data_IF_133736333114
#
_entry.id   IF_133736333114
#
_cell.length_a   1.000
_cell.length_b   1.000
_cell.length_c   1.000
_cell.angle_alpha   90.00
_cell.angle_beta   90.00
_cell.angle_gamma   90.00
#
_symmetry.space_group_name_H-M   'P 1'
#
loop_
_entity.id
_entity.type
_entity.pdbx_description
1 polymer ?
#
# COMPACT_ATOMS: atom_id res chain seq x y z
N UNK A 1 -8.95 4.13 7.40
CA UNK A 1 -7.74 4.55 7.06
C UNK A 1 -6.51 5.79 6.90
N UNK A 2 -5.90 6.08 6.96
CA UNK A 2 -5.11 7.43 6.51
C UNK A 2 -3.84 7.50 6.76
N UNK A 3 -2.85 8.66 6.25
CA UNK A 3 -1.60 9.03 6.10
C UNK A 3 -1.61 9.98 6.63
N UNK A 4 -0.36 10.50 7.32
CA UNK A 4 0.50 11.79 7.41
C UNK A 4 1.73 11.55 7.13
N UNK A 5 2.09 12.72 6.45
CA UNK A 5 3.43 12.93 6.04
C UNK A 5 4.39 14.06 6.17
N UNK A 6 5.55 14.29 6.93
CA UNK A 6 6.04 15.64 7.04
C UNK A 6 7.48 15.36 6.26
N UNK A 7 8.04 16.23 5.62
CA UNK A 7 9.07 16.56 4.84
C UNK A 7 9.86 18.07 5.76
N UNK A 8 11.22 17.64 6.13
CA UNK A 8 11.86 18.85 6.46
C UNK A 8 13.21 18.73 5.90
N UNK A 9 13.60 20.15 4.97
CA UNK A 9 14.98 20.13 3.88
C UNK A 9 15.11 21.10 4.42
N UNK A 10 17.10 21.16 3.91
CA UNK A 10 17.43 22.34 4.17
C UNK A 10 18.26 22.36 2.58
N UNK A 11 18.19 23.80 1.84
CA UNK A 11 18.78 23.83 0.50
C UNK A 11 19.57 25.05 0.80
N UNK A 12 20.83 25.04 -0.14
CA UNK A 12 21.39 26.42 -0.37
C UNK A 12 22.28 26.30 -1.96
N UNK A 13 21.86 27.28 -2.73
CA UNK A 13 22.93 27.36 -3.48
C UNK A 13 24.42 28.34 -3.15
N UNK A 14 25.41 27.47 -3.71
CA UNK A 14 26.68 28.23 -3.74
C UNK A 14 27.11 28.76 -5.23
N UNK A 15 27.23 30.07 -5.27
CA UNK A 15 28.41 30.59 -5.98
C UNK A 15 29.88 30.08 -5.99
N UNK A 16 30.50 29.49 -7.08
CA UNK A 16 31.72 28.76 -6.89
C UNK A 16 32.32 29.97 -8.75
N UNK A 17 33.53 29.66 -8.15
CA UNK A 17 34.37 30.51 -9.08
C UNK A 17 34.12 29.98 -10.39
N UNK A 18 33.43 28.72 -11.03
CA UNK A 18 33.85 27.77 -11.55
C UNK A 18 31.68 27.38 -12.16
N UNK A 19 31.12 28.03 -11.95
CA UNK A 19 29.53 27.39 -11.68
C UNK A 19 28.62 27.80 -10.55
N UNK A 20 27.89 27.08 -10.53
CA UNK A 20 27.04 27.21 -9.34
C UNK A 20 26.09 25.70 -8.75
N UNK A 21 26.76 25.37 -7.45
CA UNK A 21 26.45 24.27 -6.94
C UNK A 21 25.13 24.44 -5.90
N UNK A 22 24.22 23.80 -5.98
CA UNK A 22 22.53 23.51 -5.33
C UNK A 22 23.08 22.16 -4.31
N UNK A 23 22.96 22.16 -3.01
CA UNK A 23 22.95 21.25 -2.51
C UNK A 23 21.67 21.49 -1.40
N UNK A 24 20.25 20.28 -1.48
CA UNK A 24 19.59 19.83 -0.63
C UNK A 24 20.06 18.85 0.10
N UNK A 25 19.50 18.63 1.74
CA UNK A 25 19.41 17.38 2.44
C UNK A 25 18.11 17.71 3.06
N UNK A 26 17.47 16.48 2.89
CA UNK A 26 16.07 16.49 3.91
C UNK A 26 15.77 14.98 4.58
N UNK A 27 15.11 14.96 5.17
CA UNK A 27 14.14 14.06 5.79
C UNK A 27 12.91 13.75 6.28
N UNK A 28 12.77 13.13 5.25
CA UNK A 28 11.05 12.91 4.92
C UNK A 28 10.61 11.69 6.34
N UNK A 29 9.75 11.64 6.56
CA UNK A 29 9.03 10.73 7.60
C UNK A 29 7.53 10.68 7.45
N UNK A 30 6.89 9.43 6.64
CA UNK A 30 5.14 9.09 7.06
C UNK A 30 4.52 8.23 7.90
N UNK A 31 3.31 8.35 8.33
CA UNK A 31 2.79 7.11 8.87
C UNK A 31 1.18 6.92 7.90
N UNK A 32 1.26 5.47 7.66
CA UNK A 32 0.31 5.44 6.61
C UNK A 32 -0.51 4.49 8.01
N UNK A 33 -1.67 3.83 8.12
CA UNK A 33 -2.53 3.37 8.90
C UNK A 33 -3.62 2.45 7.50
N UNK A 34 -3.43 1.62 7.61
CA UNK A 34 -3.85 0.70 6.68
C UNK A 34 -5.03 -0.40 7.93
N UNK A 35 -6.19 -0.16 7.70
CA UNK A 35 -7.49 -1.10 7.64
C UNK A 35 -8.22 -1.63 7.12
N UNK A 36 -8.21 -2.70 6.97
CA UNK A 36 -8.48 -3.42 5.50
C UNK A 36 -9.17 -4.83 5.70
N UNK A 37 -10.52 -5.01 5.37
CA UNK A 37 -10.83 -6.05 4.96
C UNK A 37 -11.64 -6.54 3.77
N UNK A 38 -10.25 -7.39 3.47
CA UNK A 38 -10.88 -7.84 2.07
C UNK A 38 -11.72 -9.45 2.01
N UNK A 39 -12.83 -9.38 1.65
CA UNK A 39 -13.02 -11.21 0.96
C UNK A 39 -13.93 -11.10 -0.19
N UNK A 40 -13.56 -12.54 -1.32
CA UNK A 40 -14.88 -12.44 -2.42
C UNK A 40 -16.04 -12.68 -1.67
N UNK A 41 -17.21 -12.42 -2.57
CA UNK A 41 -18.14 -12.50 -2.49
C UNK A 41 -18.73 -13.62 -3.63
N UNK A 42 -18.77 -14.74 -2.69
CA UNK A 42 -19.55 -15.84 -3.85
C UNK A 42 -21.17 -15.97 -3.34
N UNK A 43 -21.78 -16.57 -4.48
CA UNK A 43 -23.30 -16.48 -3.96
C UNK A 43 -23.56 -17.91 -4.64
N UNK A 44 -24.28 -18.76 -4.39
CA UNK A 44 -25.18 -19.71 -4.97
C UNK A 44 -26.75 -19.20 -5.21
N UNK A 45 -26.67 -18.78 -6.39
CA UNK A 45 -28.50 -17.99 -6.59
C UNK A 45 -28.97 -18.95 -7.91
N UNK A 46 -30.60 -18.65 -8.07
CA UNK A 46 -30.92 -19.38 -8.93
C UNK A 46 -30.36 -18.52 -10.59
N UNK A 47 -30.28 -18.85 -11.75
CA UNK A 47 -30.20 -18.17 -12.86
C UNK A 47 -31.75 -17.59 -13.42
N UNK A 48 -32.12 -16.53 -12.56
CA UNK A 48 -33.15 -16.12 -12.88
C UNK A 48 -32.73 -14.56 -13.30
N UNK A 49 -33.29 -14.23 -14.40
CA UNK A 49 -32.96 -12.14 -14.52
C UNK A 49 -34.39 -11.23 -13.61
N UNK A 50 -35.44 -12.24 -12.91
CA UNK A 50 -36.09 -11.41 -12.26
C UNK A 50 -36.22 -12.23 -10.74
N UNK A 51 -35.33 -11.34 -9.69
CA UNK A 51 -35.38 -11.34 -8.48
C UNK A 51 -34.91 -13.09 -7.60
N UNK A 52 -33.93 -12.64 -8.25
CA UNK A 52 -33.26 -14.75 -8.09
C UNK A 52 -32.94 -14.92 -6.90
N UNK A 53 -33.63 -15.68 -6.04
CA UNK A 53 -33.72 -16.60 -5.11
C UNK A 53 -31.63 -17.01 -4.59
N UNK A 54 -31.54 -16.93 -2.94
CA UNK A 54 -30.19 -17.19 -2.86
C UNK A 54 -30.34 -18.75 -2.49
N UNK A 55 -29.96 -19.38 -3.20
CA UNK A 55 -30.04 -21.29 -2.87
C UNK A 55 -29.12 -22.08 -2.04
N UNK A 56 -29.62 -22.34 -1.07
CA UNK A 56 -28.70 -23.59 -0.19
C UNK A 56 -28.69 -24.82 -0.36
N UNK A 57 -27.08 -25.51 -0.44
CA UNK A 57 -26.81 -26.23 -0.94
C UNK A 57 -25.59 -27.15 0.57
N UNK A 58 -25.07 -28.49 0.29
CA UNK A 58 -24.35 -29.16 1.73
C UNK A 58 -22.50 -27.93 1.69
N UNK A 59 -22.64 -26.85 0.35
CA UNK A 59 -21.77 -26.06 0.54
C UNK A 59 -21.72 -24.74 0.81
N UNK A 60 -22.95 -24.49 1.22
CA UNK A 60 -22.82 -22.71 1.28
C UNK A 60 -22.50 -22.77 3.01
N UNK A 61 -22.15 -21.68 3.69
CA UNK A 61 -21.76 -21.49 4.70
C UNK A 61 -22.93 -21.62 5.59
N UNK A 62 -23.14 -22.12 7.04
CA UNK A 62 -24.08 -22.65 7.85
C UNK A 62 -24.54 -21.36 8.65
N UNK A 63 -25.68 -20.98 8.53
CA UNK A 63 -26.51 -19.57 8.88
C UNK A 63 -26.04 -18.42 7.87
N UNK A 64 -25.51 -18.61 6.85
CA UNK A 64 -25.75 -17.78 5.28
C UNK A 64 -26.31 -18.19 4.49
N UNK A 65 -27.56 -17.71 3.86
CA UNK A 65 -28.14 -17.91 2.97
C UNK A 65 -27.52 -17.82 1.55
N UNK A 66 -27.11 -18.77 0.39
CA UNK A 66 -26.41 -18.74 -0.93
C UNK A 66 -25.08 -18.75 -0.22
N UNK A 67 -24.89 -18.19 0.83
CA UNK A 67 -22.90 -17.94 0.82
C UNK A 67 -22.46 -19.20 0.41
N UNK A 68 -21.21 -19.04 -0.50
CA UNK A 68 -20.09 -19.89 -0.80
C UNK A 68 -18.89 -19.68 0.40
N UNK A 69 -17.79 -20.45 -0.07
CA UNK A 69 -16.62 -20.31 0.54
C UNK A 69 -15.92 -19.37 0.47
N UNK A 70 -16.17 -18.09 -0.07
CA UNK A 70 -15.84 -16.64 -0.32
C UNK A 70 -14.74 -16.41 -0.95
N UNK A 71 -14.78 -17.92 -2.33
CA UNK A 71 -14.30 -17.69 -3.06
C UNK A 71 -12.52 -18.01 -2.48
N UNK A 72 -12.19 -18.90 -1.64
CA UNK A 72 -11.53 -19.63 -0.70
C UNK A 72 -11.09 -21.19 -1.45
N UNK A 73 -12.16 -21.43 -2.10
CA UNK A 73 -12.14 -22.64 -3.02
C UNK A 73 -11.97 -22.73 -4.51
N UNK A 74 -11.78 -21.30 -5.09
CA UNK A 74 -11.66 -20.70 -5.86
C UNK A 74 -9.98 -20.42 -6.20
N UNK A 75 -9.77 -19.69 -4.81
CA UNK A 75 -8.38 -18.65 -5.17
C UNK A 75 -7.42 -19.42 -4.04
N UNK A 76 -7.93 -20.69 -2.67
CA UNK A 76 -7.20 -21.16 -1.95
C UNK A 76 -6.60 -20.17 -0.81
N UNK A 77 -7.39 -19.17 -0.64
CA UNK A 77 -7.55 -18.42 0.50
C UNK A 77 -6.67 -17.31 0.11
N UNK A 78 -5.66 -17.22 -0.53
CA UNK A 78 -5.18 -16.01 -1.06
C UNK A 78 -5.22 -14.44 -0.99
N UNK A 79 -6.70 -14.64 -1.08
CA UNK A 79 -7.42 -13.11 -1.33
C UNK A 79 -8.46 -12.81 -0.33
N UNK A 80 -8.60 -13.12 0.79
CA UNK A 80 -9.69 -13.31 1.86
C UNK A 80 -8.50 -12.60 3.15
N UNK A 81 -8.06 -11.42 3.18
CA UNK A 81 -7.50 -11.28 4.18
C UNK A 81 -7.95 -9.83 5.38
N UNK A 82 -7.63 -9.94 6.55
CA UNK A 82 -7.76 -8.53 7.10
C UNK A 82 -6.50 -8.14 7.41
N UNK A 83 -6.40 -6.81 7.65
CA UNK A 83 -5.19 -5.92 7.58
C UNK A 83 -5.61 -4.81 8.40
N UNK A 84 -4.76 -4.81 9.70
CA UNK A 84 -4.68 -3.83 10.49
C UNK A 84 -3.71 -3.49 11.18
N UNK A 85 -2.83 -3.11 10.07
CA UNK A 85 -1.65 -2.70 10.24
C UNK A 85 -0.87 -1.13 9.97
N UNK A 86 0.13 -0.79 10.87
CA UNK A 86 0.59 1.03 10.60
C UNK A 86 2.50 0.39 9.53
N UNK A 87 2.32 1.86 8.97
CA UNK A 87 3.67 1.53 8.28
C UNK A 87 4.58 2.95 8.42
N UNK A 88 5.48 2.77 9.03
CA UNK A 88 5.78 4.20 8.99
C UNK A 88 7.21 3.82 8.17
N UNK A 89 7.70 5.09 7.29
CA UNK A 89 8.73 4.95 6.24
C UNK A 89 9.11 6.54 7.06
N UNK A 90 10.59 6.01 7.25
CA UNK A 90 11.99 7.44 7.02
C UNK A 90 12.59 7.51 5.75
N UNK A 91 12.78 8.59 5.68
CA UNK A 91 14.05 8.41 4.35
C UNK A 91 14.90 9.93 4.47
N UNK A 92 16.25 9.69 4.64
CA UNK A 92 17.33 10.73 4.78
C UNK A 92 17.87 10.69 3.40
N UNK A 93 17.77 11.87 2.76
CA UNK A 93 18.02 11.67 1.51
C UNK A 93 18.81 13.27 0.82
N UNK A 94 20.13 13.03 0.07
CA UNK A 94 20.57 14.39 -0.19
C UNK A 94 20.44 14.87 -1.61
N UNK A 95 20.59 16.26 -2.45
CA UNK A 95 20.95 15.78 -4.19
C UNK A 95 21.71 17.27 -3.93
N UNK A 96 22.30 17.17 -5.15
CA UNK A 96 23.47 17.94 -5.81
C UNK A 96 23.25 18.52 -7.08
N UNK A 97 23.32 19.60 -7.36
CA UNK A 97 23.02 20.19 -8.77
C UNK A 97 24.14 21.06 -8.83
N UNK A 98 25.02 20.97 -10.24
CA UNK A 98 25.66 21.88 -10.86
C UNK A 98 25.50 22.48 -12.04
N UNK A 99 25.77 23.49 -12.08
CA UNK A 99 25.22 24.45 -13.47
C UNK A 99 26.57 25.66 -13.78
N UNK A 100 27.37 25.14 -14.96
CA UNK A 100 28.66 26.07 -15.53
C UNK A 100 27.98 26.02 -16.98
N UNK A 101 28.16 27.27 -17.22
CA UNK A 101 27.56 27.61 -18.64
C UNK A 101 26.34 26.76 -19.15
N UNK A 102 26.81 26.10 -20.60
CA UNK A 102 25.86 25.06 -21.03
C UNK A 102 25.34 23.56 -20.20
N UNK A 103 26.60 23.85 -19.13
CA UNK A 103 25.89 22.29 -18.27
C UNK A 103 25.18 22.13 -17.51
N UNK A 104 24.43 21.54 -17.23
CA UNK A 104 23.55 21.11 -15.55
C UNK A 104 23.52 19.67 -15.67
N UNK A 105 23.86 19.24 -14.41
CA UNK A 105 24.19 17.82 -13.96
C UNK A 105 23.48 17.76 -12.16
N UNK A 106 22.71 16.92 -12.25
CA UNK A 106 21.78 16.19 -11.09
C UNK A 106 22.28 15.08 -10.91
N UNK A 107 22.40 15.35 -9.43
CA UNK A 107 22.78 13.71 -8.66
C UNK A 107 21.77 13.87 -7.36
N UNK A 108 21.85 12.53 -6.78
CA UNK A 108 20.37 12.37 -5.90
C UNK A 108 20.89 10.84 -5.12
N UNK A 109 20.88 10.99 -4.07
CA UNK A 109 20.60 9.85 -3.20
C UNK A 109 19.89 10.05 -1.39
N UNK A 110 19.13 8.68 -1.86
CA UNK A 110 18.06 8.85 -0.89
C UNK A 110 17.93 7.19 0.24
N UNK A 111 17.83 7.60 1.58
CA UNK A 111 17.46 5.79 2.06
C UNK A 111 16.59 5.89 2.77
N UNK A 112 15.46 5.15 2.41
CA UNK A 112 14.63 4.91 2.79
C UNK A 112 14.33 3.63 3.61
N UNK A 113 13.66 3.50 4.90
CA UNK A 113 13.73 2.95 5.74
C UNK A 113 12.06 2.68 6.20
N UNK A 114 11.56 1.34 5.98
CA UNK A 114 10.10 1.10 6.43
C UNK A 114 9.90 0.43 7.49
N UNK A 115 9.31 0.35 8.33
CA UNK A 115 8.88 -0.41 9.82
C UNK A 115 7.56 -0.84 9.50
N UNK A 116 6.89 -2.10 9.88
CA UNK A 116 5.39 -2.10 9.71
C UNK A 116 5.05 -3.19 10.64
N UNK A 117 4.27 -2.97 11.53
CA UNK A 117 3.35 -3.04 12.43
C UNK A 117 1.93 -3.56 12.31
N UNK A 118 1.66 -4.09 13.56
CA UNK A 118 0.01 -5.05 13.22
C UNK A 118 0.07 -6.27 13.15
N UNK A 119 -1.27 -6.43 12.46
CA UNK A 119 -1.94 -7.92 12.38
C UNK A 119 -1.99 -8.03 10.77
N UNK A 120 -1.58 -9.32 9.93
CA UNK A 120 -2.23 -9.16 8.87
C UNK A 120 -2.55 -10.52 8.82
N UNK A 121 -4.16 -10.77 8.49
CA UNK A 121 -4.60 -12.17 8.40
C UNK A 121 -5.03 -12.77 7.22
N UNK A 122 -4.72 -13.91 6.84
CA UNK A 122 -4.79 -14.26 5.37
C UNK A 122 -5.86 -15.65 6.01
N UNK A 123 -7.16 -15.58 4.97
CA UNK A 123 -7.65 -17.16 5.28
C UNK A 123 -6.97 -17.76 4.47
N UNK A 124 -7.34 -19.40 4.89
CA UNK A 124 -6.63 -20.65 4.51
C UNK A 124 -7.83 -21.20 3.50
N UNK A 125 -7.35 -21.89 2.85
CA UNK A 125 -8.82 -22.98 1.85
C UNK A 125 -9.28 -23.40 2.88
N UNK A 126 -11.16 -23.44 2.94
CA UNK A 126 -11.69 -23.47 3.32
C UNK A 126 -12.05 -24.77 2.86
N UNK A 127 -12.27 -26.24 3.47
CA UNK A 127 -12.27 -27.34 3.30
C UNK A 127 -13.39 -27.88 3.42
#
# INVERSE_FOLDING_TARGET
MGSTSNDVRLSRAFELAEGKLATTVGYFTSIQNVALTWNFNQYLMQASGDKPALLNSAATVAGSPGLLAQGTDVWGGCCNRAIDAQYKTNALYTNLGWEKGDWNVDASLRDDKQNASGTYNQAVKQT
#
